data_IF_206480339213
#
_entry.id   IF_206480339213
#
_cell.length_a   1.000
_cell.length_b   1.000
_cell.length_c   1.000
_cell.angle_alpha   90.00
_cell.angle_beta   90.00
_cell.angle_gamma   90.00
#
_symmetry.space_group_name_H-M   'P 1'
#
loop_
_entity.id
_entity.type
_entity.pdbx_description
1 polymer ?
#
# COMPACT_ATOMS: atom_id res chain seq x y z
N UNK A 1 76.60 -26.42 13.72
CA UNK A 1 75.50 -27.05 14.38
C UNK A 1 75.02 -25.98 14.61
N UNK A 2 73.69 -26.46 14.60
CA UNK A 2 72.49 -24.83 14.98
C UNK A 2 72.66 -24.32 16.56
N UNK A 3 72.14 -23.05 16.01
CA UNK A 3 71.97 -22.19 17.17
C UNK A 3 70.44 -22.71 18.10
N UNK A 4 70.65 -22.96 19.26
CA UNK A 4 69.52 -22.48 20.15
C UNK A 4 69.01 -21.24 20.61
N UNK A 5 68.45 -20.48 20.01
CA UNK A 5 67.46 -19.53 20.00
C UNK A 5 66.20 -19.59 21.20
N UNK A 6 66.61 -18.40 22.61
CA UNK A 6 66.50 -19.00 23.78
C UNK A 6 64.90 -18.23 23.70
N UNK A 7 63.75 -19.19 24.32
CA UNK A 7 62.36 -19.41 23.84
C UNK A 7 61.75 -18.41 24.46
N UNK A 8 62.49 -17.44 25.95
CA UNK A 8 61.70 -17.07 27.00
C UNK A 8 61.34 -15.53 26.64
N UNK A 9 61.97 -14.89 25.41
CA UNK A 9 62.08 -13.66 25.25
C UNK A 9 60.72 -13.38 23.66
N UNK A 10 60.63 -13.97 23.01
CA UNK A 10 60.07 -13.85 22.22
C UNK A 10 58.07 -14.06 22.48
N UNK A 11 58.22 -14.95 23.68
CA UNK A 11 56.27 -15.47 24.23
C UNK A 11 55.71 -14.12 24.75
N UNK A 12 56.39 -13.35 24.84
CA UNK A 12 55.67 -12.78 25.98
C UNK A 12 55.47 -10.83 24.83
N UNK A 13 56.17 -10.86 23.94
CA UNK A 13 55.50 -9.83 22.71
C UNK A 13 54.38 -10.34 21.81
N UNK A 14 54.52 -11.63 21.55
CA UNK A 14 53.37 -12.00 20.97
C UNK A 14 51.76 -12.56 22.04
N UNK A 15 52.49 -13.08 23.06
CA UNK A 15 51.22 -12.53 23.83
C UNK A 15 50.23 -11.40 24.05
N UNK A 16 50.83 -10.53 24.07
CA UNK A 16 50.36 -9.13 23.83
C UNK A 16 49.40 -8.76 22.71
N UNK A 17 50.14 -8.58 21.19
CA UNK A 17 49.31 -9.02 20.06
C UNK A 17 48.33 -9.48 20.43
N UNK A 18 48.24 -10.49 20.77
CA UNK A 18 47.08 -11.53 20.77
C UNK A 18 45.90 -11.46 21.71
N UNK A 19 46.25 -9.97 22.84
CA UNK A 19 45.26 -9.93 23.61
C UNK A 19 44.39 -8.59 22.84
N UNK A 20 45.31 -7.71 22.58
CA UNK A 20 44.87 -6.77 21.99
C UNK A 20 43.79 -6.99 20.24
N UNK A 21 44.27 -7.96 19.24
CA UNK A 21 43.68 -8.84 18.45
C UNK A 21 42.17 -9.21 19.36
N UNK A 22 42.27 -9.68 19.90
CA UNK A 22 41.25 -10.75 20.70
C UNK A 22 40.03 -9.58 21.14
N UNK A 23 40.53 -8.60 21.57
CA UNK A 23 39.67 -7.47 22.10
C UNK A 23 38.96 -6.64 21.00
N UNK A 24 39.81 -6.28 19.81
CA UNK A 24 39.27 -5.64 18.68
C UNK A 24 38.68 -6.67 18.37
N UNK A 25 38.54 -7.54 18.10
CA UNK A 25 37.72 -8.46 17.19
C UNK A 25 36.27 -9.23 17.85
N UNK A 26 36.15 -9.20 19.00
CA UNK A 26 34.90 -8.82 20.17
C UNK A 26 34.58 -7.96 20.21
N UNK A 27 35.19 -6.50 19.67
CA UNK A 27 34.34 -5.38 19.31
C UNK A 27 34.04 -5.31 18.12
N UNK A 28 34.50 -5.99 17.38
CA UNK A 28 33.99 -5.70 15.72
C UNK A 28 32.57 -6.65 15.69
N UNK A 29 32.58 -8.43 16.43
CA UNK A 29 31.47 -8.68 16.33
C UNK A 29 29.95 -8.09 17.39
N UNK A 30 30.52 -7.26 18.20
CA UNK A 30 29.37 -6.39 19.16
C UNK A 30 28.76 -5.33 17.94
N UNK A 31 29.68 -4.71 17.07
CA UNK A 31 28.83 -3.77 16.23
C UNK A 31 27.95 -4.15 14.78
N UNK A 32 28.72 -5.68 14.82
CA UNK A 32 28.03 -6.36 13.54
C UNK A 32 26.70 -7.17 13.65
N UNK A 33 26.89 -7.44 15.19
CA UNK A 33 25.30 -8.22 15.80
C UNK A 33 24.54 -7.41 16.27
N UNK A 34 24.22 -6.13 16.12
CA UNK A 34 23.31 -5.18 16.71
C UNK A 34 22.86 -5.05 15.28
N UNK A 35 23.06 -5.05 13.90
CA UNK A 35 22.79 -4.67 12.74
C UNK A 35 22.25 -5.97 11.79
N UNK A 36 21.51 -6.85 12.11
CA UNK A 36 21.53 -8.15 11.72
C UNK A 36 19.78 -8.56 12.74
N UNK A 37 19.76 -8.22 13.80
CA UNK A 37 18.02 -8.42 13.79
C UNK A 37 16.86 -7.04 14.29
N UNK A 38 17.21 -6.02 13.00
CA UNK A 38 16.64 -5.47 12.78
C UNK A 38 15.82 -5.61 11.40
N UNK A 39 16.13 -6.62 10.61
CA UNK A 39 15.15 -6.94 9.57
C UNK A 39 13.96 -7.92 9.54
N UNK A 40 13.36 -8.07 10.38
CA UNK A 40 12.18 -9.30 10.98
C UNK A 40 11.00 -8.42 11.41
N UNK A 41 11.65 -7.53 11.68
CA UNK A 41 10.06 -6.35 12.34
C UNK A 41 9.51 -4.91 11.90
N UNK A 42 10.29 -5.35 10.63
CA UNK A 42 9.48 -3.39 9.41
C UNK A 42 9.07 -4.37 8.46
N UNK A 43 7.80 -5.59 8.74
CA UNK A 43 7.31 -5.68 8.08
C UNK A 43 5.86 -4.87 8.59
N UNK A 44 6.03 -4.14 8.73
CA UNK A 44 4.69 -3.16 10.08
C UNK A 44 4.80 -1.50 9.57
N UNK A 45 3.46 -1.90 8.53
CA UNK A 45 3.28 -0.11 7.93
C UNK A 45 4.14 1.31 7.81
N UNK A 46 4.85 1.34 6.98
CA UNK A 46 4.83 2.55 6.11
C UNK A 46 3.82 3.13 5.82
N UNK A 47 2.95 3.82 6.70
CA UNK A 47 2.54 4.86 6.67
C UNK A 47 2.83 5.49 5.68
N UNK A 48 2.97 5.68 4.13
CA UNK A 48 3.31 6.63 3.51
C UNK A 48 2.40 7.90 3.43
N UNK A 49 2.63 8.47 4.78
CA UNK A 49 2.13 10.07 4.93
C UNK A 49 2.55 10.89 3.65
N UNK A 50 2.03 9.89 2.52
CA UNK A 50 2.28 11.50 1.15
C UNK A 50 0.81 12.16 1.74
N UNK A 51 1.24 13.08 1.62
CA UNK A 51 0.27 14.60 1.25
C UNK A 51 -0.08 14.31 -0.03
N UNK A 52 -0.95 13.64 -0.58
CA UNK A 52 -1.49 12.85 -1.86
C UNK A 52 -1.78 14.40 -2.38
N UNK A 53 -0.89 14.71 -3.07
CA UNK A 53 -0.56 15.79 -4.14
C UNK A 53 -0.93 14.89 -5.26
N UNK A 54 -1.95 14.78 -5.88
CA UNK A 54 -2.54 14.50 -6.74
C UNK A 54 -2.72 15.66 -8.40
N UNK A 55 -1.92 15.02 -9.29
CA UNK A 55 -2.02 15.76 -10.08
C UNK A 55 -3.29 15.80 -11.13
N UNK A 56 -3.78 17.06 -11.93
CA UNK A 56 -4.72 17.35 -12.37
C UNK A 56 -5.55 15.93 -13.47
N UNK A 57 -4.45 15.31 -14.05
CA UNK A 57 -4.23 14.09 -14.59
C UNK A 57 -5.16 12.91 -13.82
N UNK A 58 -4.55 12.97 -12.79
CA UNK A 58 -4.79 11.50 -11.89
C UNK A 58 -5.69 12.27 -10.97
N UNK A 59 -6.27 13.48 -10.83
CA UNK A 59 -7.96 13.75 -10.00
C UNK A 59 -8.59 13.50 -11.19
N UNK A 60 -8.67 13.59 -12.59
CA UNK A 60 -9.26 13.77 -13.90
C UNK A 60 -9.78 12.05 -13.59
N UNK A 61 -8.84 11.39 -13.64
CA UNK A 61 -8.62 10.14 -13.72
C UNK A 61 -9.75 9.08 -12.66
N UNK A 62 -9.45 9.89 -11.42
CA UNK A 62 -10.05 9.45 -10.02
C UNK A 62 -11.58 9.69 -10.01
N UNK A 63 -11.87 10.39 -10.11
CA UNK A 63 -13.18 10.93 -10.30
C UNK A 63 -13.82 9.86 -11.59
N UNK A 64 -13.18 9.92 -12.79
CA UNK A 64 -14.06 9.43 -13.65
C UNK A 64 -14.08 7.76 -13.26
N UNK A 65 -13.48 7.34 -11.96
CA UNK A 65 -12.87 5.64 -11.92
C UNK A 65 -13.97 5.43 -10.93
N UNK A 66 -14.12 5.90 -10.25
CA UNK A 66 -15.32 6.27 -8.86
C UNK A 66 -16.64 6.28 -9.54
N UNK A 67 -16.93 7.30 -10.21
CA UNK A 67 -18.02 7.48 -10.83
C UNK A 67 -18.46 6.21 -11.83
N UNK A 68 -17.13 5.59 -12.76
CA UNK A 68 -17.96 4.49 -13.26
C UNK A 68 -18.26 3.49 -12.43
N UNK A 69 -17.49 3.34 -10.83
CA UNK A 69 -17.46 1.67 -10.29
C UNK A 69 -18.85 2.04 -9.44
N UNK A 70 -19.36 3.15 -8.97
CA UNK A 70 -20.47 3.61 -7.37
C UNK A 70 -20.99 5.06 -7.71
N UNK A 71 -21.36 4.96 -9.45
CA UNK A 71 -21.82 6.53 -9.75
C UNK A 71 -23.51 5.84 -8.81
N UNK A 72 -24.03 5.22 -9.39
CA UNK A 72 -25.22 4.45 -9.14
C UNK A 72 -25.61 4.53 -7.47
N UNK A 73 -24.29 4.24 -6.72
CA UNK A 73 -24.46 4.20 -5.42
C UNK A 73 -24.78 5.95 -4.65
N UNK A 74 -25.20 5.33 -3.66
CA UNK A 74 -24.89 6.67 -2.26
C UNK A 74 -23.47 7.62 -2.05
N UNK A 75 -23.46 8.18 -1.69
CA UNK A 75 -22.66 9.28 -1.41
C UNK A 75 -20.79 8.35 -0.77
N UNK A 76 -21.87 7.62 0.83
CA UNK A 76 -21.11 6.91 1.05
C UNK A 76 -20.36 5.86 0.36
N UNK A 77 -20.98 5.03 0.03
CA UNK A 77 -20.47 4.23 -1.37
C UNK A 77 -19.59 4.63 -1.71
N UNK A 78 -19.93 5.89 -2.56
CA UNK A 78 -18.38 6.09 -3.54
C UNK A 78 -17.74 7.09 -2.58
N UNK A 79 -17.44 7.46 -1.33
CA UNK A 79 -16.66 7.68 -0.70
C UNK A 79 -15.78 5.94 -0.26
N UNK A 80 -16.60 5.38 0.03
CA UNK A 80 -15.70 4.37 -0.13
C UNK A 80 -14.97 3.37 -1.15
N UNK A 81 -15.43 3.56 -2.09
CA UNK A 81 -14.85 3.30 -3.56
C UNK A 81 -13.35 3.81 -3.47
N UNK A 82 -13.46 4.97 -3.48
CA UNK A 82 -12.78 6.63 -2.85
C UNK A 82 -11.69 6.05 -2.22
N UNK A 83 -11.85 5.20 -0.93
CA UNK A 83 -10.95 5.08 0.01
C UNK A 83 -10.18 3.87 -0.19
N UNK A 84 -11.07 3.02 -1.29
CA UNK A 84 -10.36 1.67 -1.57
C UNK A 84 -9.13 1.83 -2.17
N UNK A 85 -9.15 2.98 -3.31
CA UNK A 85 -8.28 3.48 -4.02
C UNK A 85 -6.88 3.62 -3.36
N UNK A 86 -7.07 4.60 -2.85
CA UNK A 86 -6.34 5.33 -1.55
C UNK A 86 -5.73 4.15 -0.72
N UNK A 87 -6.44 3.44 -0.09
CA UNK A 87 -5.73 2.38 0.74
C UNK A 87 -4.81 1.27 -0.48
N UNK A 88 -4.94 1.12 -1.49
CA UNK A 88 -4.42 0.54 -2.64
C UNK A 88 -3.04 1.27 -2.25
N UNK A 89 -3.16 2.54 -2.88
CA UNK A 89 -1.83 3.18 -3.43
C UNK A 89 -1.20 3.50 -2.00
N UNK A 90 -1.06 3.49 -0.70
CA UNK A 90 -0.99 3.55 0.55
C UNK A 90 -0.18 2.11 0.80
N UNK A 91 -0.55 1.43 0.36
CA UNK A 91 -0.44 -0.61 0.87
C UNK A 91 1.17 -0.59 -0.08
N UNK A 92 1.57 -1.54 0.80
CA UNK A 92 3.48 -2.35 0.10
C UNK A 92 2.49 -2.99 -0.89
N UNK A 93 1.59 -3.60 -0.56
CA UNK A 93 0.68 -4.62 -1.60
C UNK A 93 0.56 -4.21 -2.59
N UNK A 94 0.24 -3.27 -3.20
CA UNK A 94 0.14 -2.98 -4.40
C UNK A 94 0.89 -1.55 -5.05
N UNK A 95 0.22 -1.09 -6.63
CA UNK A 95 1.35 -0.50 -7.30
C UNK A 95 1.18 0.98 -6.61
N UNK A 96 2.40 1.80 -6.77
CA UNK A 96 2.52 3.09 -6.01
C UNK A 96 2.05 4.17 -6.39
N UNK A 97 1.24 3.93 -8.00
CA UNK A 97 0.90 5.37 -8.66
C UNK A 97 -0.63 5.20 -9.16
N UNK A 98 -1.50 6.27 -8.69
CA UNK A 98 -3.10 5.59 -9.19
C UNK A 98 -3.33 5.01 -10.65
N UNK A 99 -3.01 5.23 -11.57
CA UNK A 99 -2.67 4.65 -12.88
C UNK A 99 -2.88 3.43 -12.58
N UNK A 100 -1.54 2.67 -12.31
CA UNK A 100 -1.44 1.19 -11.68
C UNK A 100 -2.59 0.72 -10.71
N UNK A 101 -2.42 1.60 -10.18
CA UNK A 101 -3.89 0.78 -9.46
C UNK A 101 -5.16 0.73 -10.15
N UNK A 102 -5.64 1.82 -10.80
CA UNK A 102 -6.86 1.79 -11.62
C UNK A 102 -6.60 0.52 -13.19
N UNK A 103 -5.35 0.48 -13.47
CA UNK A 103 -5.43 -0.44 -14.46
C UNK A 103 -4.77 -1.75 -14.34
N UNK A 104 -4.35 -2.24 -12.89
CA UNK A 104 -4.10 -3.34 -12.61
C UNK A 104 -5.21 -4.73 -13.14
N UNK A 105 -4.62 -5.75 -13.60
CA UNK A 105 -5.77 -6.72 -14.76
C UNK A 105 -6.34 -7.11 -13.55
N UNK A 106 -7.54 -7.05 -13.96
CA UNK A 106 -8.98 -7.76 -13.28
C UNK A 106 -9.60 -6.98 -12.06
N UNK A 107 -9.35 -5.73 -11.27
CA UNK A 107 -9.30 -4.84 -10.61
C UNK A 107 -10.82 -3.70 -10.94
N UNK A 108 -10.36 -3.07 -11.80
CA UNK A 108 -11.66 -2.41 -12.25
C UNK A 108 -12.30 -2.61 -13.30
N UNK A 109 -13.78 -2.85 -13.78
CA UNK A 109 -14.30 -3.43 -15.37
C UNK A 109 -14.12 -2.46 -16.41
N UNK A 110 -14.65 -1.12 -15.83
CA UNK A 110 -15.07 -0.02 -16.80
C UNK A 110 -13.42 0.12 -17.64
N UNK A 111 -12.39 -0.54 -17.38
CA UNK A 111 -11.16 -0.39 -17.90
C UNK A 111 -11.28 -0.70 -19.02
N UNK A 112 -11.51 -2.22 -18.84
CA UNK A 112 -11.45 -2.97 -20.12
C UNK A 112 -12.53 -3.44 -21.50
N UNK A 113 -14.25 -2.45 -20.66
CA UNK A 113 -15.16 -2.24 -21.26
C UNK A 113 -15.29 -0.90 -22.27
N UNK A 114 -14.39 -0.15 -22.13
CA UNK A 114 -14.42 1.03 -22.65
C UNK A 114 -15.31 2.49 -22.03
N UNK A 115 -16.14 2.05 -20.91
CA UNK A 115 -16.78 3.10 -19.95
C UNK A 115 -15.61 4.31 -19.40
N UNK A 116 -14.93 3.61 -18.61
CA UNK A 116 -13.42 4.56 -17.93
C UNK A 116 -13.46 5.72 -19.07
N UNK A 117 -13.05 5.57 -20.79
CA UNK A 117 -12.78 6.03 -22.15
C UNK A 117 -13.47 7.27 -22.24
N UNK A 118 -15.27 6.64 -22.02
CA UNK A 118 -16.17 7.56 -22.05
C UNK A 118 -16.42 8.93 -20.92
N UNK A 119 -15.79 8.19 -19.70
CA UNK A 119 -16.11 8.52 -18.62
C UNK A 119 -15.40 10.13 -18.92
N UNK A 120 -13.87 9.67 -18.88
CA UNK A 120 -13.08 10.75 -19.72
C UNK A 120 -13.22 11.30 -20.74
N UNK A 121 -13.68 11.00 -21.81
CA UNK A 121 -14.02 12.14 -22.76
C UNK A 121 -14.95 13.19 -22.37
N UNK A 122 -16.10 12.47 -21.66
CA UNK A 122 -17.07 13.36 -21.06
C UNK A 122 -16.66 14.44 -20.22
N UNK A 123 -15.75 14.29 -19.36
CA UNK A 123 -15.22 15.02 -18.20
C UNK A 123 -14.49 15.86 -19.64
N UNK A 124 -13.94 15.75 -20.19
CA UNK A 124 -12.93 16.62 -21.13
C UNK A 124 -13.56 18.03 -21.77
N UNK A 125 -14.90 17.10 -22.17
CA UNK A 125 -15.94 18.16 -22.53
C UNK A 125 -16.74 19.10 -21.90
N UNK A 126 -16.72 18.99 -20.68
CA UNK A 126 -17.51 19.59 -19.65
C UNK A 126 -18.63 19.18 -19.69
N UNK A 127 -19.19 17.67 -20.11
CA UNK A 127 -20.25 16.98 -20.72
C UNK A 127 -20.33 15.96 -19.33
N UNK A 128 -19.43 16.38 -18.14
CA UNK A 128 -19.72 15.11 -17.45
C UNK A 128 -20.84 15.31 -15.99
N UNK A 129 -22.26 15.25 -16.76
CA UNK A 129 -23.32 16.25 -16.27
C UNK A 129 -24.45 15.09 -15.47
N UNK A 130 -23.94 13.89 -15.10
CA UNK A 130 -25.44 13.52 -14.69
C UNK A 130 -25.89 13.44 -13.80
N UNK A 131 -26.83 12.96 -13.07
CA UNK A 131 -26.95 12.65 -11.67
C UNK A 131 -26.48 13.03 -10.38
N UNK A 132 -25.32 11.97 -10.97
CA UNK A 132 -24.41 11.13 -9.43
C UNK A 132 -22.89 12.01 -9.74
N UNK A 133 -22.41 12.55 -10.80
CA UNK A 133 -21.32 13.85 -11.08
C UNK A 133 -20.89 14.39 -9.41
N UNK A 134 -22.01 14.92 -9.71
CA UNK A 134 -21.25 16.21 -8.20
C UNK A 134 -21.00 14.97 -7.46
N UNK A 135 -21.87 14.61 -6.41
CA UNK A 135 -21.67 13.80 -5.14
C UNK A 135 -20.16 12.84 -5.46
N UNK A 136 -19.68 12.27 -6.61
CA UNK A 136 -18.56 11.62 -6.88
C UNK A 136 -17.20 12.48 -6.51
N UNK A 137 -17.26 13.76 -7.02
CA UNK A 137 -16.09 14.61 -7.07
C UNK A 137 -16.19 15.41 -5.66
N UNK A 138 -17.18 15.31 -4.76
CA UNK A 138 -17.13 15.49 -3.44
C UNK A 138 -16.32 14.09 -3.05
N UNK A 139 -17.24 13.18 -3.03
CA UNK A 139 -16.44 11.65 -2.31
C UNK A 139 -14.83 11.54 -2.96
N UNK A 140 -14.12 12.27 -3.85
CA UNK A 140 -13.15 11.72 -4.43
C UNK A 140 -12.15 13.49 -3.30
N UNK A 141 -12.83 14.29 -3.49
CA UNK A 141 -11.96 15.37 -2.89
C UNK A 141 -12.21 15.43 -1.24
N UNK A 142 -13.13 14.88 -0.43
CA UNK A 142 -12.99 14.61 0.17
C UNK A 142 -12.44 13.33 1.51
N UNK A 143 -12.20 12.09 0.08
CA UNK A 143 -11.12 11.18 0.45
C UNK A 143 -9.64 11.53 0.27
N UNK A 144 -9.38 12.85 -0.57
CA UNK A 144 -7.81 13.08 -0.61
C UNK A 144 -7.95 14.06 0.54
N UNK A 145 -8.46 14.90 0.64
CA UNK A 145 -8.73 15.51 2.30
C UNK A 145 -8.39 14.48 3.61
N UNK A 146 -8.43 13.06 3.51
CA UNK A 146 -8.48 12.29 4.33
C UNK A 146 -9.92 11.58 5.19
N UNK A 147 -10.85 11.92 4.63
CA UNK A 147 -12.45 11.47 5.06
C UNK A 147 -11.99 10.02 4.86
N UNK A 148 -12.14 8.71 5.42
CA UNK A 148 -12.18 7.46 5.45
C UNK A 148 -13.07 7.03 6.08
N UNK A 149 -14.37 6.11 5.74
CA UNK A 149 -15.57 5.58 6.06
C UNK A 149 -15.63 3.95 5.76
N UNK A 150 -14.27 3.45 5.65
CA UNK A 150 -14.22 1.78 5.01
C UNK A 150 -12.58 1.52 5.82
N UNK A 151 -12.47 2.11 6.59
CA UNK A 151 -11.03 1.73 7.19
C UNK A 151 -10.01 1.28 6.23
N UNK A 152 -9.34 0.33 6.54
CA UNK A 152 -8.00 -0.09 5.58
C UNK A 152 -8.59 -1.38 4.91
N UNK A 153 -9.87 -1.37 4.55
CA UNK A 153 -10.78 -2.09 3.37
C UNK A 153 -10.00 -1.88 2.13
N UNK A 154 -9.64 -3.29 1.52
CA UNK A 154 -8.89 -3.01 0.04
C UNK A 154 -9.64 -3.66 -0.75
N UNK A 155 -11.09 -4.04 -0.80
CA UNK A 155 -11.69 -4.63 -2.05
C UNK A 155 -12.99 -4.20 -1.81
N UNK A 156 -13.92 -4.21 -2.56
CA UNK A 156 -15.65 -3.79 -2.58
C UNK A 156 -16.05 -4.57 -3.48
N UNK A 157 -17.26 -5.24 -3.62
CA UNK A 157 -17.86 -5.70 -4.28
C UNK A 157 -19.58 -5.90 -3.86
N UNK A 158 -20.40 -6.60 -4.21
CA UNK A 158 -21.92 -6.41 -4.34
C UNK A 158 -22.14 -7.32 -3.18
N UNK A 159 -23.18 -7.45 -1.94
CA UNK A 159 -22.90 -8.23 -1.05
C UNK A 159 -23.13 -9.71 -1.31
N UNK A 160 -24.52 -9.94 -2.55
CA UNK A 160 -24.53 -11.31 -3.29
C UNK A 160 -23.41 -11.65 -4.03
N UNK A 161 -22.90 -10.78 -4.33
CA UNK A 161 -21.31 -11.63 -4.91
C UNK A 161 -19.95 -11.55 -4.50
N UNK A 162 -20.16 -11.08 -2.95
CA UNK A 162 -19.26 -11.39 -1.45
C UNK A 162 -19.36 -12.92 -1.28
N UNK A 163 -21.30 -12.95 -1.24
CA UNK A 163 -21.32 -14.07 -0.79
C UNK A 163 -21.26 -15.41 -1.59
N UNK A 164 -21.16 -15.38 -2.66
CA UNK A 164 -20.81 -15.70 -3.86
C UNK A 164 -19.30 -16.41 -3.71
N UNK A 165 -18.78 -15.98 -3.85
CA UNK A 165 -17.25 -16.22 -3.79
C UNK A 165 -16.33 -16.40 -2.57
N UNK A 166 -17.21 -15.73 -1.56
CA UNK A 166 -16.19 -15.97 -0.25
C UNK A 166 -17.45 -16.85 0.79
N UNK A 167 -18.41 -16.78 1.14
CA UNK A 167 -19.44 -17.75 1.45
C UNK A 167 -20.10 -16.98 2.75
N UNK A 168 -21.20 -17.16 2.83
CA UNK A 168 -22.56 -16.52 3.77
C UNK A 168 -21.76 -15.65 5.47
N UNK A 169 -20.35 -16.57 6.06
CA UNK A 169 -19.89 -16.23 7.18
C UNK A 169 -18.57 -15.46 7.05
N UNK A 170 -18.31 -14.57 6.06
CA UNK A 170 -17.15 -13.71 5.63
C UNK A 170 -17.31 -12.49 6.79
N UNK A 171 -16.50 -12.46 8.11
CA UNK A 171 -16.96 -11.43 8.64
C UNK A 171 -16.07 -10.22 8.77
N UNK A 172 -15.21 -9.70 8.20
CA UNK A 172 -14.47 -9.22 8.35
C UNK A 172 -14.54 -8.08 6.72
N UNK A 173 -16.30 -7.58 6.82
CA UNK A 173 -17.07 -7.21 5.75
C UNK A 173 -17.81 -5.59 6.65
N UNK A 174 -17.72 -4.83 5.83
CA UNK A 174 -19.11 -3.68 5.93
C UNK A 174 -19.33 -3.62 4.99
N UNK A 175 -20.72 -3.14 5.10
CA UNK A 175 -21.71 -2.79 4.08
C UNK A 175 -22.13 -1.83 4.12
N UNK A 176 -22.42 -0.94 2.92
CA UNK A 176 -22.52 0.53 2.75
C UNK A 176 -23.35 0.58 1.47
N UNK A 177 -25.07 0.78 1.57
CA UNK A 177 -25.50 0.46 0.73
C UNK A 177 -25.46 -0.99 -0.17
N UNK A 178 -25.36 -1.02 -1.39
CA UNK A 178 -25.60 -2.13 -2.12
C UNK A 178 -24.08 -2.84 -2.46
N UNK A 179 -23.09 -1.72 -1.65
CA UNK A 179 -21.45 -2.00 -1.48
C UNK A 179 -21.38 -2.93 -0.50
N UNK A 180 -20.57 -4.09 -0.45
CA UNK A 180 -19.88 -4.96 0.74
C UNK A 180 -18.22 -4.29 0.74
N UNK A 181 -17.63 -3.70 1.57
CA UNK A 181 -16.32 -3.35 1.60
C UNK A 181 -15.56 -4.40 2.68
N UNK A 182 -14.30 -5.05 2.16
CA UNK A 182 -13.42 -6.25 3.00
C UNK A 182 -11.94 -6.57 2.63
N UNK A 183 -11.40 -7.11 3.41
CA UNK A 183 -10.17 -7.85 3.61
C UNK A 183 -10.21 -8.75 2.59
N UNK A 184 -9.01 -9.56 2.28
CA UNK A 184 -8.78 -10.97 2.63
C UNK A 184 -7.40 -11.54 3.00
N UNK A 185 -7.79 -12.42 3.85
CA UNK A 185 -6.73 -13.43 4.17
C UNK A 185 -5.99 -14.64 3.50
N UNK A 186 -5.55 -14.39 1.71
CA UNK A 186 -4.86 -15.41 0.98
C UNK A 186 -3.95 -15.45 1.76
#
# INVERSE_FOLDING_TARGET
MGTKLNSKRVICSLAMILVFTLSFVLAMNVSKASEYEETDMMRGSKNRGVETTVTEAEYRLFVCIVYCEAGGEKYEGQLGVANVILNRLHSADWPNTLKDVIYQKHQFSPVKNGYLNKALAAYDKGEFNTKWHESCFKAVDDALAGKNNIGNRMYFMTPKALQQNLGNNYYDKLVIGNTAFFNTNW
#
